data_IF_826724526224
#
_entry.id   IF_826724526224
#
_cell.length_a   1.000
_cell.length_b   1.000
_cell.length_c   1.000
_cell.angle_alpha   90.00
_cell.angle_beta   90.00
_cell.angle_gamma   90.00
#
_symmetry.space_group_name_H-M   'P 1'
#
loop_
_entity.id
_entity.type
_entity.pdbx_description
1 polymer ?
#
# COMPACT_ATOMS: atom_id res chain seq x y z
N UNK A 1 29.17 -4.08 -34.09
CA UNK A 1 29.22 -3.18 -33.22
C UNK A 1 27.92 -4.01 -32.27
N UNK A 2 28.26 -4.03 -30.95
CA UNK A 2 27.39 -4.83 -30.29
C UNK A 2 25.77 -4.64 -29.72
N UNK A 3 25.96 -2.79 -30.08
CA UNK A 3 24.76 -2.02 -29.06
C UNK A 3 24.80 -0.87 -30.09
N UNK A 4 23.47 -0.23 -30.28
CA UNK A 4 22.77 0.97 -31.24
C UNK A 4 22.30 1.97 -30.88
N UNK A 5 22.85 3.09 -31.54
CA UNK A 5 22.30 4.68 -30.72
C UNK A 5 20.72 4.21 -30.72
N UNK A 6 20.09 4.76 -28.70
CA UNK A 6 19.07 3.87 -28.87
C UNK A 6 18.58 2.44 -28.02
N UNK A 7 19.20 2.11 -28.09
CA UNK A 7 19.26 1.11 -26.74
C UNK A 7 19.69 1.19 -25.40
N UNK A 8 18.68 0.73 -24.51
CA UNK A 8 19.05 0.69 -23.21
C UNK A 8 19.51 -0.15 -22.72
N UNK A 9 21.12 0.28 -21.91
CA UNK A 9 22.01 -0.67 -21.54
C UNK A 9 22.08 -0.25 -19.95
N UNK A 10 22.09 -1.36 -19.50
CA UNK A 10 22.40 -1.39 -17.89
C UNK A 10 23.64 -2.04 -17.53
N UNK A 11 23.89 -0.88 -16.73
CA UNK A 11 25.15 -1.31 -16.33
C UNK A 11 25.12 -1.67 -14.45
N UNK A 12 25.79 -3.08 -14.42
CA UNK A 12 25.77 -3.48 -12.74
C UNK A 12 27.30 -2.99 -12.35
N UNK A 13 26.98 -2.10 -11.40
CA UNK A 13 28.48 -1.97 -10.39
C UNK A 13 28.23 -1.51 -8.72
N UNK A 14 29.32 -1.44 -8.16
CA UNK A 14 29.14 -0.77 -7.03
C UNK A 14 30.00 1.00 -7.01
N UNK A 15 28.96 1.81 -6.04
CA UNK A 15 29.58 2.72 -6.59
C UNK A 15 30.58 2.47 -5.06
N UNK A 16 31.54 3.20 -5.05
CA UNK A 16 33.05 3.38 -4.23
C UNK A 16 33.63 4.72 -4.07
N UNK A 17 33.02 5.90 -4.37
CA UNK A 17 32.89 7.20 -3.80
C UNK A 17 31.84 7.91 -4.31
N UNK A 18 31.63 9.28 -3.64
CA UNK A 18 30.64 10.09 -3.72
C UNK A 18 31.22 11.31 -3.27
N UNK A 19 31.08 12.43 -4.56
CA UNK A 19 31.67 13.88 -4.43
C UNK A 19 30.44 14.81 -3.77
N UNK A 20 30.77 15.60 -2.48
CA UNK A 20 29.50 16.83 -2.38
C UNK A 20 29.52 18.50 -2.95
N UNK A 21 31.09 18.24 -3.81
CA UNK A 21 30.89 19.07 -4.54
C UNK A 21 30.43 19.48 -5.72
N UNK A 22 29.75 20.94 -5.34
CA UNK A 22 28.62 21.26 -6.27
C UNK A 22 28.93 21.78 -7.35
N UNK A 23 30.43 21.58 -7.88
CA UNK A 23 30.53 22.03 -9.22
C UNK A 23 31.18 20.59 -9.96
N UNK A 24 31.17 19.45 -9.72
CA UNK A 24 31.28 18.54 -10.44
C UNK A 24 29.59 18.02 -11.29
N UNK A 25 29.85 17.61 -12.40
CA UNK A 25 28.46 17.35 -13.10
C UNK A 25 27.97 15.84 -12.85
N UNK A 26 29.17 14.82 -12.50
CA UNK A 26 28.84 13.57 -12.34
C UNK A 26 29.42 13.12 -10.80
N UNK A 27 28.74 12.93 -9.54
CA UNK A 27 29.29 12.87 -8.29
C UNK A 27 29.11 11.72 -8.01
N UNK A 28 28.96 10.70 -8.72
CA UNK A 28 29.38 8.79 -8.36
C UNK A 28 30.25 8.19 -8.70
N UNK A 29 30.98 7.59 -8.37
CA UNK A 29 32.13 6.82 -8.99
C UNK A 29 31.65 5.25 -8.94
N UNK A 30 31.69 4.73 -9.89
CA UNK A 30 31.42 3.03 -9.60
C UNK A 30 32.09 2.48 -10.41
N UNK A 31 32.74 1.36 -9.32
CA UNK A 31 33.54 0.44 -9.61
C UNK A 31 33.07 -0.87 -10.74
N UNK A 32 33.26 -1.15 -12.09
CA UNK A 32 32.77 -2.21 -12.56
C UNK A 32 33.79 -3.40 -12.98
N UNK A 33 33.25 -4.39 -13.74
CA UNK A 33 34.03 -5.67 -13.37
C UNK A 33 35.31 -5.86 -13.86
N UNK A 34 36.04 -4.08 -15.01
CA UNK A 34 37.11 -3.83 -15.82
C UNK A 34 37.69 -2.48 -15.25
N UNK A 35 36.65 -1.54 -15.23
CA UNK A 35 37.11 -0.48 -15.22
C UNK A 35 36.03 0.97 -14.09
N UNK A 36 36.22 1.79 -13.58
CA UNK A 36 35.81 2.90 -13.31
C UNK A 36 35.18 3.62 -14.19
N UNK A 37 33.62 4.17 -13.91
CA UNK A 37 32.92 5.29 -14.11
C UNK A 37 32.62 6.51 -13.72
N UNK A 38 32.65 7.81 -14.25
CA UNK A 38 31.41 9.05 -13.63
C UNK A 38 30.44 8.54 -13.78
N UNK A 39 29.57 8.76 -13.28
CA UNK A 39 27.79 8.95 -13.15
C UNK A 39 27.13 9.85 -12.59
N UNK A 40 25.99 10.07 -13.42
CA UNK A 40 24.58 11.11 -12.52
C UNK A 40 24.28 10.49 -11.71
N UNK A 41 23.60 10.55 -10.84
CA UNK A 41 22.39 10.34 -9.78
C UNK A 41 21.10 9.35 -11.05
N UNK A 42 20.19 10.76 -11.49
CA UNK A 42 19.01 10.19 -12.21
C UNK A 42 19.66 9.08 -13.44
N UNK A 43 20.71 8.75 -13.30
CA UNK A 43 20.77 7.78 -14.60
C UNK A 43 21.56 5.60 -13.92
N UNK A 44 21.84 6.46 -12.09
CA UNK A 44 21.48 4.87 -11.12
C UNK A 44 20.25 4.54 -11.11
N UNK A 45 20.34 3.52 -11.27
CA UNK A 45 19.29 2.89 -10.74
C UNK A 45 19.60 2.00 -9.94
N UNK A 46 19.35 1.34 -8.62
CA UNK A 46 19.53 0.64 -7.81
C UNK A 46 18.87 -0.69 -7.86
N UNK A 47 20.04 -1.82 -8.58
CA UNK A 47 19.46 -3.38 -8.47
C UNK A 47 19.03 -3.92 -6.99
N UNK A 48 18.70 -3.30 -6.06
CA UNK A 48 18.64 -3.87 -4.87
C UNK A 48 17.75 -2.63 -3.79
N UNK A 49 16.66 -2.29 -4.87
CA UNK A 49 15.89 -1.60 -3.99
C UNK A 49 14.85 -2.61 -2.53
N UNK A 50 14.83 -2.53 -1.57
CA UNK A 50 14.42 -3.39 -0.80
C UNK A 50 12.77 -3.56 -0.77
N UNK A 51 12.10 -4.35 -1.22
CA UNK A 51 10.83 -4.35 -1.36
C UNK A 51 10.16 -3.63 -0.62
N UNK A 52 9.01 -2.78 -0.91
CA UNK A 52 7.78 -1.94 -0.15
C UNK A 52 7.27 -3.10 0.65
N UNK A 53 6.42 -2.35 1.93
CA UNK A 53 5.80 -3.40 2.52
C UNK A 53 4.14 -3.08 2.19
N UNK A 54 3.46 -3.89 1.81
CA UNK A 54 1.91 -3.90 1.66
C UNK A 54 1.43 -3.88 2.99
N UNK A 55 0.45 -2.61 3.16
CA UNK A 55 -0.34 -2.03 4.33
C UNK A 55 -1.83 -2.36 3.64
N UNK A 56 -2.44 -2.68 4.79
CA UNK A 56 -4.11 -2.40 4.79
C UNK A 56 -4.82 -0.93 4.99
N UNK A 57 -5.80 -0.74 4.44
CA UNK A 57 -6.16 0.43 4.65
C UNK A 57 -5.95 1.33 6.31
N UNK A 58 -6.32 0.52 7.25
CA UNK A 58 -6.53 1.26 8.65
C UNK A 58 -4.68 1.19 8.86
N UNK A 59 -3.79 0.21 8.91
CA UNK A 59 -2.46 0.08 9.16
C UNK A 59 -1.68 1.48 8.37
N UNK A 60 -2.84 1.79 7.37
CA UNK A 60 -1.72 2.88 6.91
C UNK A 60 -2.61 4.14 6.99
N UNK A 61 -3.69 4.50 7.31
CA UNK A 61 -4.14 5.27 8.12
C UNK A 61 -3.52 5.90 9.35
N UNK A 62 -3.33 4.27 10.44
CA UNK A 62 -2.88 4.60 11.93
C UNK A 62 -1.06 5.40 11.20
N UNK A 63 -0.53 4.64 10.33
CA UNK A 63 0.74 4.99 10.07
C UNK A 63 0.86 6.48 9.85
N UNK A 64 -0.34 6.93 9.11
CA UNK A 64 -0.29 8.40 8.54
C UNK A 64 -0.50 9.17 10.02
N UNK A 65 -1.68 8.61 10.74
CA UNK A 65 -1.73 9.74 11.98
C UNK A 65 -0.76 9.98 12.76
N UNK A 66 0.46 8.37 12.64
CA UNK A 66 1.45 8.50 13.58
C UNK A 66 2.57 9.65 13.68
N UNK A 67 2.64 9.53 11.87
CA UNK A 67 4.09 10.70 11.46
C UNK A 67 3.59 11.53 11.86
N UNK A 68 2.03 12.30 11.54
CA UNK A 68 1.80 13.68 11.89
C UNK A 68 1.55 14.20 13.55
N UNK A 69 1.77 13.43 14.43
CA UNK A 69 1.72 13.49 15.70
C UNK A 69 2.32 14.24 15.99
N UNK A 70 2.65 15.26 17.55
CA UNK A 70 3.37 16.48 17.36
C UNK A 70 4.70 15.72 18.12
N UNK A 71 5.77 15.88 17.85
CA UNK A 71 6.94 14.86 18.87
C UNK A 71 7.27 13.70 18.25
N UNK A 72 6.61 13.37 16.91
CA UNK A 72 7.07 11.94 16.70
C UNK A 72 6.90 12.32 14.55
N UNK A 73 7.61 13.42 14.27
CA UNK A 73 8.13 13.95 13.12
C UNK A 73 9.45 13.25 12.44
N UNK A 74 9.98 12.81 13.02
CA UNK A 74 11.15 11.93 13.34
C UNK A 74 11.02 10.50 12.61
N UNK A 75 11.58 10.10 11.52
CA UNK A 75 11.64 8.65 11.50
C UNK A 75 12.00 7.61 12.69
N UNK A 76 12.85 7.98 13.78
CA UNK A 76 13.03 7.47 14.76
C UNK A 76 11.98 6.89 15.55
N UNK A 77 11.37 8.51 16.08
CA UNK A 77 10.36 8.59 17.21
C UNK A 77 9.31 7.59 17.17
N UNK A 78 8.79 7.74 15.34
CA UNK A 78 7.65 6.77 15.14
C UNK A 78 7.87 5.40 15.10
N UNK A 79 9.23 4.96 14.24
CA UNK A 79 10.39 3.43 14.66
C UNK A 79 10.22 3.27 16.16
N UNK A 80 10.02 3.96 17.23
CA UNK A 80 10.27 3.72 18.50
C UNK A 80 8.85 3.19 18.51
N UNK A 81 7.71 4.08 18.77
CA UNK A 81 6.23 4.05 18.52
C UNK A 81 6.17 1.99 17.93
N UNK A 82 6.15 1.98 16.88
CA UNK A 82 5.98 0.72 16.25
C UNK A 82 6.84 -0.94 16.94
N UNK A 83 8.24 -0.38 17.28
CA UNK A 83 9.31 -1.19 17.90
C UNK A 83 8.58 -1.38 19.29
N UNK A 84 8.13 -0.60 20.08
CA UNK A 84 7.82 -0.41 21.34
C UNK A 84 6.88 -1.83 21.81
N UNK A 85 5.95 -1.97 20.41
CA UNK A 85 4.73 -2.61 20.33
C UNK A 85 4.88 -4.17 20.68
N UNK A 86 4.16 -4.53 22.11
CA UNK A 86 4.39 -5.97 22.27
C UNK A 86 4.39 -5.69 23.84
N UNK A 87 4.62 -6.83 24.99
CA UNK A 87 4.52 -6.57 26.57
C UNK A 87 3.54 -5.88 27.23
N UNK A 88 2.58 -5.19 26.99
CA UNK A 88 1.19 -5.30 27.45
C UNK A 88 1.20 -3.65 27.01
N UNK A 89 1.76 -3.36 25.91
CA UNK A 89 1.68 -1.97 25.58
C UNK A 89 0.84 -2.05 23.49
N UNK A 90 0.07 -2.16 23.21
CA UNK A 90 -0.82 -1.90 21.82
C UNK A 90 -0.03 -1.25 20.71
N UNK A 91 -0.89 -1.09 19.47
CA UNK A 91 -0.18 -0.19 18.66
C UNK A 91 -1.29 0.70 18.84
N UNK A 92 -1.41 1.60 20.18
CA UNK A 92 -2.06 2.61 20.30
C UNK A 92 -1.28 4.01 20.91
N UNK A 93 -1.81 5.19 20.23
CA UNK A 93 -1.11 6.56 20.45
C UNK A 93 -1.91 7.38 20.77
N UNK A 94 -1.76 8.48 21.85
CA UNK A 94 -2.66 9.83 21.85
C UNK A 94 -2.38 10.89 20.57
N UNK A 95 -3.45 11.34 20.03
CA UNK A 95 -3.14 12.83 19.31
C UNK A 95 -4.39 13.08 19.34
N UNK A 96 -4.14 14.36 19.49
CA UNK A 96 -5.37 15.56 19.88
C UNK A 96 -6.24 14.98 20.98
N UNK A 97 -5.98 14.61 21.70
CA UNK A 97 -6.91 14.07 22.40
C UNK A 97 -7.81 12.87 22.47
N UNK A 98 -7.64 12.26 21.48
CA UNK A 98 -8.31 11.28 20.74
C UNK A 98 -7.09 9.96 21.17
N UNK A 99 -7.58 8.97 21.29
CA UNK A 99 -6.96 7.59 21.35
C UNK A 99 -7.11 6.73 20.61
N UNK A 100 -5.96 6.88 19.65
CA UNK A 100 -5.71 6.22 18.23
C UNK A 100 -4.70 4.74 18.20
N UNK A 101 -6.10 4.01 17.95
CA UNK A 101 -5.34 2.36 18.37
C UNK A 101 -5.79 1.66 16.66
N UNK A 102 -4.77 0.23 16.44
CA UNK A 102 -5.04 -0.52 15.04
C UNK A 102 -5.83 -1.45 16.22
N UNK A 103 -6.31 -2.15 15.69
CA UNK A 103 -7.39 -3.26 16.48
C UNK A 103 -6.41 -4.66 15.90
N UNK A 104 -5.63 -4.96 16.75
CA UNK A 104 -4.66 -6.48 17.02
C UNK A 104 -5.14 -7.15 18.11
N UNK A 105 -6.38 -7.26 18.29
CA UNK A 105 -7.19 -8.30 19.34
C UNK A 105 -7.40 -9.46 18.40
N UNK A 106 -7.33 -9.43 17.05
CA UNK A 106 -7.84 -10.69 16.11
C UNK A 106 -6.56 -11.16 15.76
N UNK A 107 -5.47 -10.46 15.81
CA UNK A 107 -4.41 -11.33 15.21
C UNK A 107 -4.04 -12.27 15.75
N UNK A 108 -3.65 -13.75 15.50
CA UNK A 108 -2.65 -14.23 16.04
C UNK A 108 -1.08 -13.77 16.28
N UNK A 109 -0.55 -14.40 17.33
CA UNK A 109 1.20 -13.75 17.64
C UNK A 109 2.05 -13.74 16.57
N UNK A 110 1.62 -14.62 15.27
CA UNK A 110 2.40 -14.48 14.09
C UNK A 110 2.02 -13.57 13.06
N UNK A 111 0.80 -13.04 13.14
CA UNK A 111 0.06 -12.11 12.74
C UNK A 111 0.56 -11.04 13.06
N UNK A 112 0.90 -10.35 14.43
CA UNK A 112 1.36 -9.66 15.25
C UNK A 112 2.73 -8.94 15.16
N UNK A 113 3.12 -10.19 14.94
CA UNK A 113 5.15 -9.88 14.18
C UNK A 113 4.78 -9.64 12.98
N UNK A 114 4.20 -10.38 12.36
CA UNK A 114 4.52 -9.62 10.70
C UNK A 114 3.60 -8.77 10.62
N UNK A 115 3.22 -7.39 11.37
CA UNK A 115 2.28 -6.09 11.58
C UNK A 115 3.43 -5.45 11.70
N UNK A 116 4.36 -6.13 12.71
CA UNK A 116 5.84 -5.13 13.25
C UNK A 116 6.50 -5.02 12.18
N UNK A 117 7.13 -6.31 11.79
CA UNK A 117 7.82 -6.13 10.45
C UNK A 117 7.65 -5.31 9.29
N UNK A 118 6.20 -5.65 9.22
CA UNK A 118 5.33 -4.45 7.83
C UNK A 118 5.56 -2.96 8.06
N UNK A 119 5.10 -2.80 9.86
CA UNK A 119 4.92 -1.44 9.83
C UNK A 119 6.59 -0.87 9.76
N UNK A 120 7.63 -1.24 10.07
CA UNK A 120 9.20 -1.16 10.12
C UNK A 120 9.37 -0.69 8.01
N UNK A 121 8.97 -1.71 8.24
CA UNK A 121 9.43 -1.95 6.56
C UNK A 121 8.88 -0.91 5.36
N UNK A 122 7.28 -0.59 6.45
CA UNK A 122 6.58 0.76 5.74
C UNK A 122 7.57 1.96 5.97
N UNK A 123 7.87 2.19 7.28
CA UNK A 123 9.02 3.40 7.75
C UNK A 123 9.96 3.71 6.94
N UNK A 124 10.42 2.85 6.47
CA UNK A 124 12.39 2.70 6.18
C UNK A 124 12.13 2.90 4.72
N UNK A 125 11.45 1.93 3.93
CA UNK A 125 11.28 1.64 2.39
C UNK A 125 10.33 2.56 1.71
N UNK A 126 8.88 2.37 2.59
CA UNK A 126 7.15 3.31 2.22
C UNK A 126 6.57 1.90 1.75
N UNK A 127 5.34 2.18 1.25
CA UNK A 127 4.75 1.48 1.56
C UNK A 127 3.75 1.30 -0.04
N UNK A 128 2.40 0.14 -0.25
CA UNK A 128 2.14 0.30 -0.67
C UNK A 128 0.68 -0.06 -0.43
N UNK A 129 -0.62 0.43 -0.27
CA UNK A 129 -1.61 0.20 0.32
C UNK A 129 -2.87 -0.81 -0.70
N UNK A 130 -2.97 -1.86 0.26
CA UNK A 130 -3.73 -2.85 -0.18
C UNK A 130 -5.29 -2.36 -0.25
N UNK A 131 -5.27 -2.00 -1.54
CA UNK A 131 -7.45 -1.34 -1.76
C UNK A 131 -7.94 -3.14 -1.80
N UNK A 132 -8.75 -2.61 -0.79
CA UNK A 132 -9.73 -4.19 -0.67
C UNK A 132 -10.36 -4.09 -2.24
N UNK A 133 -10.72 -5.09 -2.78
CA UNK A 133 -11.04 -5.50 -4.37
C UNK A 133 -12.98 -5.17 -3.46
N UNK A 134 -13.35 -4.18 -4.33
CA UNK A 134 -14.87 -4.38 -4.47
C UNK A 134 -15.29 -4.89 -5.73
N UNK A 135 -16.60 -5.12 -5.62
CA UNK A 135 -17.22 -6.04 -6.73
C UNK A 135 -18.81 -5.46 -6.67
N UNK A 136 -19.18 -5.19 -8.33
CA UNK A 136 -20.75 -4.83 -8.30
C UNK A 136 -21.80 -5.88 -8.17
N UNK A 137 -22.39 -6.23 -7.99
CA UNK A 137 -23.68 -7.67 -7.96
C UNK A 137 -24.73 -6.70 -8.76
N UNK A 138 -25.14 -7.99 -9.98
CA UNK A 138 -26.11 -7.69 -11.02
C UNK A 138 -26.98 -9.01 -11.07
N UNK A 139 -28.65 -8.64 -10.95
CA UNK A 139 -29.26 -9.60 -10.99
C UNK A 139 -29.68 -9.62 -12.77
N UNK A 140 -29.46 -10.57 -13.54
CA UNK A 140 -30.00 -10.71 -14.83
C UNK A 140 -31.09 -10.71 -14.68
N UNK A 141 -31.85 -11.11 -14.40
CA UNK A 141 -33.75 -11.95 -14.32
C UNK A 141 -34.58 -10.37 -13.97
N UNK A 142 -34.57 -9.12 -13.02
CA UNK A 142 -34.81 -8.40 -12.98
C UNK A 142 -34.11 -7.09 -14.17
N UNK A 143 -33.03 -6.86 -14.55
CA UNK A 143 -31.92 -6.33 -14.41
C UNK A 143 -31.94 -4.55 -13.75
N UNK A 144 -31.11 -5.45 -12.78
CA UNK A 144 -31.37 -4.27 -11.57
C UNK A 144 -29.70 -4.84 -10.87
N UNK A 145 -29.11 -3.76 -10.43
CA UNK A 145 -27.75 -3.95 -9.47
C UNK A 145 -28.59 -3.83 -7.96
N UNK A 146 -27.55 -4.65 -7.19
CA UNK A 146 -27.76 -4.36 -5.50
C UNK A 146 -26.84 -3.17 -4.80
N UNK A 147 -27.71 -2.58 -4.41
CA UNK A 147 -26.59 -1.09 -3.40
C UNK A 147 -27.22 -1.39 -2.27
N UNK A 148 -26.57 -0.68 -1.30
CA UNK A 148 -27.01 -0.42 0.11
C UNK A 148 -27.44 1.33 0.35
N UNK A 149 -28.47 1.05 1.05
CA UNK A 149 -28.96 2.76 0.59
C UNK A 149 -28.71 3.21 2.06
N UNK A 150 -28.51 4.44 2.58
CA UNK A 150 -27.72 5.12 3.58
C UNK A 150 -28.36 4.61 4.89
N UNK A 151 -29.54 4.17 4.62
CA UNK A 151 -30.22 3.53 5.68
C UNK A 151 -29.32 2.07 6.16
N UNK A 152 -28.25 1.65 5.46
CA UNK A 152 -27.78 0.37 5.42
C UNK A 152 -28.37 -0.75 4.90
N UNK A 153 -29.79 -0.87 4.33
CA UNK A 153 -31.14 -1.33 3.95
C UNK A 153 -30.01 -1.85 2.47
N UNK A 154 -30.27 -2.97 2.00
CA UNK A 154 -30.09 -3.65 0.75
C UNK A 154 -30.95 -3.50 -0.08
N UNK A 155 -31.40 -3.20 -1.20
CA UNK A 155 -32.26 -2.77 -2.36
C UNK A 155 -31.34 -3.06 -3.39
N UNK A 156 -32.47 -3.06 -4.47
CA UNK A 156 -31.84 -3.42 -5.97
C UNK A 156 -32.57 -2.02 -7.23
N UNK A 157 -31.85 -1.63 -7.78
CA UNK A 157 -32.30 -0.95 -8.49
C UNK A 157 -31.45 -0.92 -9.98
N UNK A 158 -32.14 -0.06 -11.26
CA UNK A 158 -32.16 -0.49 -13.19
C UNK A 158 -31.41 0.50 -13.14
N UNK A 159 -29.78 0.80 -13.01
CA UNK A 159 -29.10 1.65 -13.35
C UNK A 159 -27.82 0.93 -14.60
N UNK A 160 -27.39 2.16 -14.82
CA UNK A 160 -26.16 1.21 -15.85
C UNK A 160 -24.78 0.95 -15.21
N UNK A 161 -24.54 -0.14 -15.81
CA UNK A 161 -23.12 -0.64 -15.43
C UNK A 161 -21.78 0.45 -14.86
N UNK A 162 -21.73 1.76 -15.91
CA UNK A 162 -20.95 2.90 -15.52
C UNK A 162 -21.42 3.71 -14.08
N UNK A 163 -22.54 3.69 -14.19
CA UNK A 163 -23.35 3.97 -12.84
C UNK A 163 -22.70 3.60 -11.64
N UNK A 164 -22.91 2.45 -11.42
CA UNK A 164 -22.87 1.24 -10.11
C UNK A 164 -21.15 1.03 -10.07
N UNK A 165 -20.82 1.31 -11.12
CA UNK A 165 -18.80 0.85 -10.88
C UNK A 165 -18.52 2.42 -10.20
N UNK A 166 -18.87 3.47 -10.76
CA UNK A 166 -18.43 4.54 -10.13
C UNK A 166 -19.32 5.53 -8.45
N UNK A 167 -20.22 4.43 -8.31
CA UNK A 167 -20.93 4.56 -7.14
C UNK A 167 -20.63 3.70 -6.09
N UNK A 168 -20.18 4.06 -5.11
CA UNK A 168 -20.05 3.44 -3.74
C UNK A 168 -20.84 2.88 -2.91
N UNK A 169 -21.79 2.78 -2.93
CA UNK A 169 -23.19 2.34 -2.30
C UNK A 169 -23.60 1.55 -3.23
N UNK A 170 -23.09 0.73 -4.57
CA UNK A 170 -23.13 -0.52 -5.13
C UNK A 170 -22.08 -1.50 -5.26
N UNK A 171 -20.89 -0.86 -4.26
CA UNK A 171 -19.93 -1.75 -4.02
C UNK A 171 -19.77 -2.69 -2.78
N UNK A 172 -18.95 -3.97 -3.02
CA UNK A 172 -19.41 -4.64 -1.88
C UNK A 172 -18.02 -5.45 -1.80
N UNK A 173 -17.24 -5.71 -0.25
CA UNK A 173 -16.58 -6.86 -0.22
C UNK A 173 -16.66 -7.96 -0.54
N UNK A 174 -16.36 -9.07 -1.10
CA UNK A 174 -16.10 -10.28 -1.29
C UNK A 174 -16.84 -11.39 -0.23
N UNK A 175 -16.53 -10.85 1.56
CA UNK A 175 -16.64 -11.25 2.43
C UNK A 175 -18.09 -11.13 2.77
N UNK A 176 -18.53 -9.53 2.25
CA UNK A 176 -20.36 -9.39 2.27
C UNK A 176 -20.92 -10.26 1.89
N UNK A 177 -20.33 -10.43 0.19
CA UNK A 177 -21.48 -11.24 -0.52
C UNK A 177 -21.02 -12.89 0.15
N UNK A 178 -20.45 -13.16 0.30
CA UNK A 178 -20.31 -14.56 0.99
C UNK A 178 -21.74 -14.64 2.03
N UNK A 179 -21.66 -14.26 3.09
CA UNK A 179 -22.54 -13.98 4.16
C UNK A 179 -23.75 -13.99 3.38
N UNK A 180 -23.99 -13.18 2.44
CA UNK A 180 -25.28 -12.75 1.78
C UNK A 180 -25.39 -14.01 1.03
N UNK A 181 -25.10 -15.08 0.64
CA UNK A 181 -25.19 -15.74 -0.03
C UNK A 181 -25.22 -15.60 -1.22
N UNK A 182 -24.70 -13.83 -1.93
CA UNK A 182 -24.45 -13.77 -3.61
C UNK A 182 -23.14 -14.42 -4.33
N UNK A 183 -22.07 -14.33 -3.79
CA UNK A 183 -20.64 -14.77 -4.12
C UNK A 183 -21.02 -15.90 -5.29
N UNK A 184 -21.42 -16.63 -4.79
CA UNK A 184 -21.18 -18.29 -5.44
C UNK A 184 -22.31 -19.05 -5.80
N UNK A 185 -23.62 -17.24 -5.84
CA UNK A 185 -24.98 -17.82 -6.66
C UNK A 185 -24.90 -17.16 -7.99
N UNK A 186 -25.53 -18.21 -9.14
CA UNK A 186 -25.13 -18.47 -10.54
C UNK A 186 -26.53 -17.30 -10.77
N UNK A 187 -27.40 -17.11 -10.04
CA UNK A 187 -28.67 -15.73 -10.29
C UNK A 187 -28.15 -14.64 -10.39
N UNK A 188 -27.06 -14.20 -10.02
CA UNK A 188 -25.95 -13.03 -9.81
C UNK A 188 -25.01 -12.76 -10.79
N UNK A 189 -24.68 -12.11 -11.53
CA UNK A 189 -23.48 -11.70 -11.88
C UNK A 189 -22.69 -10.68 -11.58
N UNK A 190 -21.18 -11.17 -10.78
CA UNK A 190 -20.26 -10.11 -10.08
C UNK A 190 -19.58 -9.95 -10.86
N UNK A 191 -19.02 -8.26 -10.65
CA UNK A 191 -17.80 -7.99 -11.38
C UNK A 191 -17.21 -6.94 -10.23
N UNK A 192 -15.80 -7.05 -10.73
CA UNK A 192 -14.47 -6.38 -9.46
C UNK A 192 -14.68 -4.85 -10.29
N UNK A 193 -14.61 -4.09 -9.37
CA UNK A 193 -14.81 -3.11 -9.47
C UNK A 193 -13.59 -2.52 -9.74
N UNK A 194 -12.71 -1.75 -10.52
CA UNK A 194 -11.25 -1.47 -11.10
C UNK A 194 -11.37 0.05 -10.60
N UNK A 195 -10.16 0.18 -9.42
CA UNK A 195 -10.37 1.12 -8.72
C UNK A 195 -8.75 1.60 -8.90
#
# INVERSE_FOLDING_TARGET
MKYKKGDDVYLKGQIVGVSSCSEVSYPYEVLMADEFIDVREKDIVSVNEPEKAILNEEEAEWLERLKKCPGQSKICDTLYYVARAGFGFGFSFRSEGEEIELDTLKLTLNEFKNLKERLVKALIYGYEVKKEKLYTVFQPATNEFLYTEPSGSLRSDAVTWTYAAETEEYHFTQQKLEELHYWANPAFEIKEVKQ
#
